data_IF_301946102849
#
_entry.id   IF_301946102849
#
_cell.length_a   1.000
_cell.length_b   1.000
_cell.length_c   1.000
_cell.angle_alpha   90.00
_cell.angle_beta   90.00
_cell.angle_gamma   90.00
#
_symmetry.space_group_name_H-M   'P 1'
#
loop_
_entity.id
_entity.type
_entity.pdbx_description
1 polymer ?
#
# COMPACT_ATOMS: atom_id res chain seq x y z
N UNK A 1 -5.32 -13.63 -32.14
CA UNK A 1 -6.06 -13.33 -30.99
C UNK A 1 -5.69 -13.81 -29.79
N UNK A 2 -4.89 -13.11 -29.29
CA UNK A 2 -4.29 -13.53 -27.72
C UNK A 2 -5.54 -12.98 -26.51
N UNK A 3 -5.80 -13.85 -26.31
CA UNK A 3 -6.65 -13.47 -24.52
C UNK A 3 -5.44 -13.08 -23.70
N UNK A 4 -6.06 -11.74 -23.57
CA UNK A 4 -4.97 -11.21 -22.22
C UNK A 4 -5.67 -11.78 -20.80
N UNK A 5 -5.18 -13.04 -20.25
CA UNK A 5 -5.56 -13.20 -18.94
C UNK A 5 -5.86 -11.87 -17.93
N UNK A 6 -6.72 -11.13 -18.24
CA UNK A 6 -7.09 -10.45 -16.85
C UNK A 6 -7.58 -11.03 -15.79
N UNK A 7 -6.70 -11.18 -14.56
CA UNK A 7 -6.84 -11.43 -13.31
C UNK A 7 -7.46 -10.47 -13.00
N UNK A 8 -8.70 -10.37 -12.85
CA UNK A 8 -9.55 -9.29 -11.96
C UNK A 8 -9.44 -9.37 -10.73
N UNK A 9 -8.85 -8.41 -9.77
CA UNK A 9 -8.45 -8.40 -8.46
C UNK A 9 -9.48 -8.93 -7.80
N UNK A 10 -10.88 -8.92 -7.95
CA UNK A 10 -11.84 -9.62 -7.12
C UNK A 10 -11.83 -11.24 -7.17
N UNK A 11 -10.99 -11.64 -7.74
CA UNK A 11 -10.81 -13.30 -7.56
C UNK A 11 -10.00 -13.88 -6.40
N UNK A 12 -9.11 -12.89 -5.66
CA UNK A 12 -8.55 -13.25 -4.30
C UNK A 12 -8.80 -12.06 -3.42
N UNK A 13 -9.63 -11.42 -3.36
CA UNK A 13 -10.66 -10.69 -2.30
C UNK A 13 -11.33 -11.34 -2.12
N UNK A 14 -12.10 -10.55 -0.45
CA UNK A 14 -12.87 -11.37 0.37
C UNK A 14 -14.65 -10.22 -0.21
N UNK A 15 -15.21 -11.04 0.04
CA UNK A 15 -16.77 -10.41 -0.67
C UNK A 15 -17.31 -9.16 0.29
N UNK A 16 -16.31 -8.92 2.01
CA UNK A 16 -16.65 -7.98 2.59
C UNK A 16 -14.93 -7.24 2.63
N UNK A 17 -14.25 -6.32 1.93
CA UNK A 17 -13.39 -5.92 2.67
C UNK A 17 -13.27 -5.37 3.62
N UNK A 18 -12.47 -5.33 4.74
CA UNK A 18 -12.61 -4.00 6.18
C UNK A 18 -11.75 -3.31 5.92
N UNK A 19 -11.95 -2.29 6.31
CA UNK A 19 -10.71 -1.03 6.69
C UNK A 19 -10.87 -1.01 7.91
N UNK A 20 -10.05 -0.92 8.57
CA UNK A 20 -9.58 -0.18 9.96
C UNK A 20 -9.63 1.72 9.91
N UNK A 21 -9.86 2.17 11.01
CA UNK A 21 -9.66 3.43 11.55
C UNK A 21 -8.56 3.75 12.08
N UNK A 22 -7.89 5.42 12.00
CA UNK A 22 -6.87 5.78 12.97
C UNK A 22 -6.49 4.68 14.24
N UNK A 23 -5.73 4.21 14.76
CA UNK A 23 -5.49 3.59 16.19
C UNK A 23 -6.57 2.40 16.26
N UNK A 24 -6.95 1.38 15.75
CA UNK A 24 -7.53 0.87 15.18
C UNK A 24 -6.72 -0.53 14.71
N UNK A 25 -7.04 -1.70 15.13
CA UNK A 25 -6.87 -2.46 13.98
C UNK A 25 -7.78 -3.70 13.85
N UNK A 26 -7.61 -4.26 12.68
CA UNK A 26 -8.86 -5.89 12.60
C UNK A 26 -8.63 -7.06 13.00
N UNK A 27 -9.06 -8.14 13.64
CA UNK A 27 -8.39 -9.75 13.77
C UNK A 27 -10.02 -10.30 14.06
N UNK A 28 -9.45 -11.46 13.91
CA UNK A 28 -10.10 -13.19 13.52
C UNK A 28 -11.12 -13.04 15.02
N UNK A 29 -9.86 -13.48 16.30
CA UNK A 29 -10.98 -14.02 17.44
C UNK A 29 -9.56 -13.89 18.31
N UNK A 30 -10.45 -13.45 19.71
CA UNK A 30 -9.69 -13.65 21.10
C UNK A 30 -8.54 -14.81 21.34
N UNK A 31 -9.08 -15.99 21.14
CA UNK A 31 -8.67 -17.00 21.69
C UNK A 31 -7.07 -18.01 20.30
N UNK A 32 -7.24 -16.82 19.25
CA UNK A 32 -6.01 -17.30 18.46
C UNK A 32 -4.72 -16.00 18.59
N UNK A 33 -5.37 -14.94 19.44
CA UNK A 33 -4.14 -14.12 19.43
C UNK A 33 -3.13 -14.34 20.13
N UNK A 34 -1.90 -14.24 20.66
CA UNK A 34 -0.40 -14.16 21.94
C UNK A 34 -0.45 -12.54 21.40
N UNK A 35 -1.21 -11.76 22.66
CA UNK A 35 -0.91 -10.45 23.07
C UNK A 35 0.09 -10.30 24.57
N UNK A 36 0.55 -11.51 25.22
CA UNK A 36 1.42 -11.56 25.80
C UNK A 36 2.88 -11.02 25.87
N UNK A 37 3.02 -11.70 24.21
CA UNK A 37 4.28 -11.20 24.03
C UNK A 37 4.70 -9.89 23.20
N UNK A 38 3.19 -9.02 23.41
CA UNK A 38 3.76 -7.58 22.74
C UNK A 38 4.04 -7.16 24.48
N UNK A 39 5.42 -6.52 24.37
CA UNK A 39 6.24 -5.55 25.21
C UNK A 39 6.39 -4.02 25.37
N UNK A 40 5.42 -3.58 24.52
CA UNK A 40 5.38 -2.45 23.40
C UNK A 40 4.06 -2.10 23.72
N UNK A 41 4.17 -0.96 23.13
CA UNK A 41 2.57 0.07 22.21
C UNK A 41 2.47 -0.69 20.90
N UNK A 42 1.45 -1.29 20.41
CA UNK A 42 1.37 -1.53 19.52
C UNK A 42 1.41 -0.96 18.25
N UNK A 43 2.08 -0.62 17.46
CA UNK A 43 1.95 -0.23 16.02
C UNK A 43 2.39 -1.33 15.03
N UNK A 44 0.68 -0.62 13.91
CA UNK A 44 0.66 -1.33 12.75
C UNK A 44 0.21 -0.42 11.54
N UNK A 45 -0.16 -0.91 10.21
CA UNK A 45 -0.32 -0.05 9.35
C UNK A 45 -1.02 -1.53 8.51
N UNK A 46 -1.81 -0.78 7.43
CA UNK A 46 -2.88 -1.77 6.82
C UNK A 46 -3.94 -1.10 6.13
N UNK A 47 -4.40 0.60 6.65
CA UNK A 47 -5.67 1.21 6.58
C UNK A 47 -5.14 2.43 5.70
N UNK A 48 -6.21 2.79 5.63
CA UNK A 48 -5.64 4.16 4.65
C UNK A 48 -5.18 5.28 5.20
N UNK A 49 -5.00 5.42 6.43
CA UNK A 49 -4.39 6.24 7.11
C UNK A 49 -2.82 6.32 6.89
N UNK A 50 -2.21 5.17 6.41
CA UNK A 50 -1.19 4.55 6.21
C UNK A 50 -0.39 4.62 4.54
N UNK A 51 -1.83 5.01 4.41
CA UNK A 51 -1.45 5.11 2.71
C UNK A 51 -0.67 5.81 2.13
N UNK A 52 -0.42 7.34 2.68
CA UNK A 52 0.54 8.10 2.29
C UNK A 52 1.63 7.93 2.93
N UNK A 53 3.08 8.17 1.51
CA UNK A 53 4.00 7.86 1.70
C UNK A 53 5.13 8.84 1.07
N UNK A 54 6.29 8.96 1.44
CA UNK A 54 7.32 10.00 1.24
C UNK A 54 7.75 9.72 -0.22
N UNK A 55 7.53 10.26 -1.29
CA UNK A 55 8.42 10.06 -2.58
C UNK A 55 9.58 10.69 -2.72
N UNK A 56 10.88 10.85 -3.34
CA UNK A 56 11.87 11.34 -3.04
C UNK A 56 12.94 11.16 -4.48
N UNK A 57 13.02 11.97 -5.32
CA UNK A 57 13.71 12.48 -6.75
C UNK A 57 15.02 13.04 -6.76
N UNK A 58 16.24 12.52 -6.59
CA UNK A 58 17.65 13.27 -6.37
C UNK A 58 17.34 13.98 -7.91
N UNK A 59 16.75 14.25 -8.81
CA UNK A 59 16.66 15.14 -10.28
C UNK A 59 15.62 15.80 -10.05
N UNK A 60 15.12 17.09 -10.96
CA UNK A 60 14.78 17.68 -11.32
C UNK A 60 14.03 17.00 -12.61
N UNK A 61 12.80 16.83 -11.75
CA UNK A 61 11.74 16.09 -12.60
C UNK A 61 10.20 16.62 -12.81
N UNK A 62 9.68 16.40 -13.96
CA UNK A 62 8.45 16.81 -13.62
C UNK A 62 7.33 15.72 -12.96
N UNK A 63 6.94 15.97 -12.01
CA UNK A 63 6.13 14.83 -11.51
C UNK A 63 4.39 15.39 -11.57
N UNK A 64 4.00 16.37 -12.03
CA UNK A 64 2.37 17.16 -12.25
C UNK A 64 1.62 15.97 -13.44
N UNK A 65 2.70 15.59 -14.18
CA UNK A 65 1.83 14.62 -15.10
C UNK A 65 0.74 13.54 -14.17
N UNK A 66 1.64 13.48 -12.83
CA UNK A 66 0.70 12.19 -12.22
C UNK A 66 0.42 12.74 -10.90
N UNK A 67 -1.00 13.64 -11.10
CA UNK A 67 -1.64 13.76 -9.78
C UNK A 67 -1.99 13.29 -8.98
N UNK A 68 -1.96 12.01 -9.31
CA UNK A 68 -1.90 11.25 -8.02
C UNK A 68 -0.62 10.04 -7.59
N UNK A 69 0.33 10.43 -7.36
CA UNK A 69 2.10 9.70 -7.31
C UNK A 69 1.20 8.90 -6.60
N UNK A 70 1.95 7.77 -6.97
CA UNK A 70 2.04 5.83 -6.27
C UNK A 70 3.36 5.25 -5.87
N UNK A 71 3.43 4.92 -4.50
CA UNK A 71 5.03 4.42 -4.77
C UNK A 71 5.89 3.48 -5.48
N UNK A 72 4.73 2.77 -6.69
CA UNK A 72 5.05 1.48 -7.15
C UNK A 72 5.58 2.53 -8.45
N UNK A 73 5.50 3.73 -8.47
CA UNK A 73 5.91 4.10 -9.54
C UNK A 73 7.50 5.14 -9.74
N UNK A 74 7.92 4.61 -8.64
CA UNK A 74 9.48 4.86 -8.04
C UNK A 74 10.40 4.26 -9.22
N UNK A 75 10.06 3.56 -9.92
CA UNK A 75 11.04 2.91 -10.80
C UNK A 75 10.95 3.59 -12.26
N UNK A 76 10.16 3.86 -12.86
CA UNK A 76 9.50 5.17 -13.95
C UNK A 76 9.91 6.34 -13.77
N UNK A 77 9.78 6.45 -12.36
CA UNK A 77 10.48 7.92 -12.40
C UNK A 77 12.35 8.21 -12.04
N UNK A 78 12.13 6.97 -11.67
CA UNK A 78 13.92 6.24 -11.46
C UNK A 78 14.61 6.85 -13.09
N UNK A 79 13.96 5.59 -13.67
CA UNK A 79 14.33 5.51 -15.42
C UNK A 79 14.52 6.60 -16.03
N UNK A 80 13.24 7.94 -15.81
CA UNK A 80 12.88 8.87 -16.54
C UNK A 80 14.29 9.84 -15.90
N UNK A 81 14.51 10.11 -14.38
CA UNK A 81 15.21 10.58 -13.78
C UNK A 81 17.15 10.44 -14.62
N UNK A 82 17.21 8.99 -14.56
CA UNK A 82 18.26 8.95 -15.42
C UNK A 82 18.95 8.74 -16.77
N UNK A 83 17.74 9.61 -17.53
CA UNK A 83 17.82 10.07 -18.96
C UNK A 83 18.14 11.15 -18.86
N UNK A 84 17.71 11.92 -17.82
CA UNK A 84 18.03 14.07 -17.55
C UNK A 84 19.22 13.83 -17.60
#
# INVERSE_FOLDING_TARGET
MMMQNQITAHQRVYSIPNVPVENTYTSTSLNCHDLAALAVDLRCHGGLTEREVLFIVSRVIDTSLRPLLRNFEALLFATAAAAL
#
